data_IF_213467037152
#
_entry.id   IF_213467037152
#
_cell.length_a   1.000
_cell.length_b   1.000
_cell.length_c   1.000
_cell.angle_alpha   90.00
_cell.angle_beta   90.00
_cell.angle_gamma   90.00
#
_symmetry.space_group_name_H-M   'P 1'
#
loop_
_entity.id
_entity.type
_entity.pdbx_description
1 polymer ?
#
# COMPACT_ATOMS: atom_id res chain seq x y z
N UNK A 1 -9.74 8.68 -19.29
CA UNK A 1 -9.54 7.38 -19.30
C UNK A 1 -8.52 6.81 -18.92
N UNK A 2 -7.80 6.10 -20.19
CA UNK A 2 -6.59 5.49 -19.75
C UNK A 2 -5.68 6.61 -19.15
N UNK A 3 -5.38 7.84 -19.82
CA UNK A 3 -4.51 8.38 -18.98
C UNK A 3 -4.48 8.49 -17.42
N UNK A 4 -5.91 8.98 -16.96
CA UNK A 4 -6.30 9.00 -15.48
C UNK A 4 -5.82 7.16 -15.00
N UNK A 5 -5.60 6.75 -15.34
CA UNK A 5 -5.63 5.30 -14.84
C UNK A 5 -4.55 5.23 -14.99
N UNK A 6 -3.18 5.36 -15.76
CA UNK A 6 -1.69 5.54 -15.76
C UNK A 6 -1.25 6.33 -15.00
N UNK A 7 -1.80 7.61 -14.46
CA UNK A 7 -1.77 8.66 -13.46
C UNK A 7 -1.84 7.95 -12.11
N UNK A 8 -2.60 7.47 -11.68
CA UNK A 8 -3.07 6.66 -10.46
C UNK A 8 -1.99 5.48 -10.53
N UNK A 9 -1.71 4.91 -11.51
CA UNK A 9 -0.65 4.24 -11.06
C UNK A 9 0.62 4.45 -11.04
N UNK A 10 1.18 5.45 -11.93
CA UNK A 10 2.17 6.26 -11.67
C UNK A 10 2.76 7.00 -10.20
N UNK A 11 1.30 7.24 -9.67
CA UNK A 11 1.15 7.79 -8.26
C UNK A 11 1.71 6.40 -7.42
N UNK A 12 1.37 5.42 -7.44
CA UNK A 12 0.79 4.11 -6.89
C UNK A 12 2.74 3.78 -6.76
N UNK A 13 3.53 3.65 -7.66
CA UNK A 13 4.42 3.50 -7.92
C UNK A 13 5.22 4.47 -7.35
N UNK A 14 5.26 5.43 -7.21
CA UNK A 14 6.28 6.62 -6.71
C UNK A 14 6.08 6.26 -5.58
N UNK A 15 5.03 5.82 -4.82
CA UNK A 15 4.80 5.78 -3.14
C UNK A 15 5.57 4.83 -3.25
N UNK A 16 5.03 3.38 -3.73
CA UNK A 16 6.03 2.41 -3.19
C UNK A 16 7.46 2.29 -3.37
N UNK A 17 7.76 3.03 -4.27
CA UNK A 17 9.27 3.06 -4.67
C UNK A 17 10.16 4.40 -3.50
N UNK A 18 9.21 5.30 -3.01
CA UNK A 18 9.37 5.68 -2.06
C UNK A 18 10.61 4.95 -0.54
N UNK A 19 9.43 4.21 -0.37
CA UNK A 19 10.27 3.14 1.12
C UNK A 19 11.88 2.71 0.34
N UNK A 20 11.60 1.91 -0.46
CA UNK A 20 13.35 1.45 -0.73
C UNK A 20 14.56 2.58 -1.00
N UNK A 21 13.81 3.41 -1.57
CA UNK A 21 14.89 4.75 -2.73
C UNK A 21 14.99 5.21 -1.16
N UNK A 22 14.06 5.91 0.20
CA UNK A 22 14.99 6.79 0.66
C UNK A 22 15.57 6.14 2.12
N UNK A 23 14.85 4.67 2.23
CA UNK A 23 15.20 4.28 3.60
C UNK A 23 15.60 2.70 3.10
N UNK A 24 16.44 2.29 2.35
CA UNK A 24 15.98 0.65 2.62
C UNK A 24 16.54 0.08 3.68
N UNK A 25 16.98 0.53 4.36
CA UNK A 25 17.28 -0.43 5.88
C UNK A 25 15.95 -0.54 6.88
N UNK A 26 15.46 0.72 6.59
CA UNK A 26 14.38 0.83 7.35
C UNK A 26 13.24 -0.12 7.18
N UNK A 27 13.23 0.05 5.73
CA UNK A 27 11.88 -0.77 5.12
C UNK A 27 12.39 -2.38 5.10
N UNK A 28 13.86 -2.58 4.96
CA UNK A 28 14.09 -3.71 4.96
C UNK A 28 13.75 -4.36 6.08
N UNK A 29 13.56 -3.84 7.25
CA UNK A 29 13.54 -4.37 8.68
C UNK A 29 11.58 -4.30 8.76
N UNK A 30 11.30 -3.46 8.56
CA UNK A 30 9.63 -3.81 8.49
C UNK A 30 8.98 -4.81 7.78
N UNK A 31 9.75 -4.67 6.47
CA UNK A 31 9.30 -6.12 5.62
C UNK A 31 9.55 -7.57 6.49
N UNK A 32 10.69 -7.94 7.30
CA UNK A 32 10.92 -8.74 8.28
C UNK A 32 10.29 -9.10 9.20
N UNK A 33 10.09 -7.56 9.99
CA UNK A 33 9.02 -7.80 11.02
C UNK A 33 7.54 -8.52 10.51
N UNK A 34 7.19 -7.77 9.10
CA UNK A 34 5.39 -8.50 8.97
C UNK A 34 5.70 -9.82 8.47
N UNK A 35 6.59 -10.20 8.02
CA UNK A 35 6.90 -11.75 7.44
C UNK A 35 6.88 -12.71 8.68
N UNK A 36 7.18 -12.29 10.01
CA UNK A 36 7.26 -12.84 11.32
C UNK A 36 5.98 -12.69 11.80
N UNK A 37 4.93 -12.12 11.51
CA UNK A 37 3.57 -11.76 11.80
C UNK A 37 2.74 -13.23 11.42
N UNK A 38 1.88 -13.56 12.38
CA UNK A 38 1.09 -15.00 11.97
C UNK A 38 0.54 -14.59 10.42
N UNK A 39 0.04 -15.39 10.24
CA UNK A 39 -1.02 -15.22 8.44
C UNK A 39 -2.23 -14.43 8.93
N UNK A 40 -2.48 -14.83 10.10
CA UNK A 40 -4.71 -13.66 10.22
C UNK A 40 -3.96 -12.53 10.90
N UNK A 41 -3.09 -12.12 11.48
CA UNK A 41 -2.75 -10.66 11.18
C UNK A 41 -2.38 -10.33 10.45
N UNK A 42 -1.82 -10.46 9.29
CA UNK A 42 -1.49 -9.88 8.29
C UNK A 42 -2.22 -9.53 7.40
N UNK A 43 -3.28 -10.54 7.57
CA UNK A 43 -4.77 -10.19 6.75
C UNK A 43 -5.41 -9.25 7.13
N UNK A 44 -5.62 -9.42 8.86
CA UNK A 44 -6.35 -8.40 9.30
C UNK A 44 -5.35 -6.79 8.79
N UNK A 45 -4.41 -6.50 9.11
CA UNK A 45 -3.69 -5.59 8.37
C UNK A 45 -3.81 -5.40 7.05
N UNK A 46 -3.98 -6.61 5.68
CA UNK A 46 -4.56 -6.07 4.60
C UNK A 46 -5.19 -6.07 4.22
N UNK A 47 -6.50 -6.51 5.17
CA UNK A 47 -8.38 -5.95 4.76
C UNK A 47 -8.59 -5.01 5.85
N UNK A 48 -7.80 -4.59 6.87
CA UNK A 48 -8.08 -2.86 7.09
C UNK A 48 -7.77 -1.92 5.62
N UNK A 49 -6.18 -1.95 5.13
CA UNK A 49 -6.27 -1.54 4.18
C UNK A 49 -6.80 -1.59 3.08
N UNK A 50 -7.44 -2.67 2.44
CA UNK A 50 -8.53 -2.90 1.46
C UNK A 50 -9.77 -1.82 2.18
N UNK A 51 -10.48 -2.23 2.88
CA UNK A 51 -11.56 -1.35 3.72
C UNK A 51 -11.16 -0.07 3.53
N UNK A 52 -10.15 0.84 3.81
CA UNK A 52 -10.05 1.85 4.17
C UNK A 52 -9.55 2.14 2.54
N UNK A 53 -9.08 1.92 1.90
CA UNK A 53 -9.16 2.42 0.66
C UNK A 53 -10.45 2.58 -0.26
N UNK A 54 -11.04 1.20 -0.34
CA UNK A 54 -12.52 1.15 -0.73
C UNK A 54 -13.68 2.34 0.07
N UNK A 55 -13.29 2.50 1.32
CA UNK A 55 -14.40 3.81 1.58
C UNK A 55 -13.71 5.05 1.00
N UNK A 56 -12.65 5.34 0.82
CA UNK A 56 -12.05 6.33 0.67
C UNK A 56 -12.36 6.73 -1.36
N UNK A 57 -12.40 5.52 -2.17
CA UNK A 57 -13.03 5.26 -3.46
C UNK A 57 -14.15 5.77 -3.43
N UNK A 58 -15.24 5.44 -2.63
CA UNK A 58 -17.05 4.75 -2.56
C UNK A 58 -16.80 6.74 -2.21
N UNK A 59 -16.12 7.53 -1.43
CA UNK A 59 -16.51 9.02 -0.84
C UNK A 59 -16.20 9.41 -1.89
N UNK A 60 -15.21 9.46 -3.14
CA UNK A 60 -15.07 10.23 -3.74
C UNK A 60 -15.12 9.80 -5.08
N UNK A 61 -16.15 9.21 -5.16
CA UNK A 61 -16.70 8.40 -6.09
C UNK A 61 -18.04 9.15 -6.60
N UNK A 62 -18.81 9.43 -5.16
CA UNK A 62 -20.00 9.78 -4.93
C UNK A 62 -20.14 11.50 -5.62
#
# INVERSE_FOLDING_TARGET
MLTSMLMGLGLLLLFEGLGPLLAPRAWQQMLRLLGELPPEQLRRIGGCLVVAGGVILWALAR
#
